data_IF_571557967185
#
_entry.id   IF_571557967185
#
_cell.length_a   1.000
_cell.length_b   1.000
_cell.length_c   1.000
_cell.angle_alpha   90.00
_cell.angle_beta   90.00
_cell.angle_gamma   90.00
#
_symmetry.space_group_name_H-M   'P 1'
#
loop_
_entity.id
_entity.type
_entity.pdbx_description
1 polymer ?
#
# COMPACT_ATOMS: atom_id res chain seq x y z
N UNK A 1 37.65 -73.64 -35.61
CA UNK A 1 37.30 -72.71 -36.57
C UNK A 1 37.18 -71.66 -35.12
N UNK A 2 38.22 -70.59 -35.46
CA UNK A 2 38.57 -69.62 -34.28
C UNK A 2 37.80 -68.13 -34.60
N UNK A 3 36.87 -67.46 -33.60
CA UNK A 3 35.92 -66.46 -33.98
C UNK A 3 36.85 -64.81 -34.35
N UNK A 4 36.89 -64.14 -35.02
CA UNK A 4 37.75 -63.31 -34.99
C UNK A 4 37.30 -62.06 -34.13
N UNK A 5 38.12 -61.23 -33.77
CA UNK A 5 38.51 -60.11 -33.24
C UNK A 5 37.67 -58.75 -33.87
N UNK A 6 37.08 -57.66 -33.02
CA UNK A 6 36.42 -56.28 -33.79
C UNK A 6 36.79 -55.57 -31.98
N UNK A 7 37.50 -54.30 -32.57
CA UNK A 7 37.92 -53.37 -32.28
C UNK A 7 36.87 -52.44 -31.54
N UNK A 8 36.86 -51.90 -30.01
CA UNK A 8 35.51 -51.40 -29.51
C UNK A 8 35.57 -50.14 -30.03
N UNK A 9 34.09 -49.29 -30.70
CA UNK A 9 33.73 -47.82 -30.67
C UNK A 9 34.53 -47.35 -29.44
N UNK A 10 34.78 -45.98 -29.94
CA UNK A 10 35.11 -45.08 -28.87
C UNK A 10 33.37 -44.35 -28.85
N UNK A 11 33.52 -43.96 -27.51
CA UNK A 11 32.20 -43.22 -27.45
C UNK A 11 32.45 -41.64 -28.23
N UNK A 12 31.32 -40.94 -28.69
CA UNK A 12 31.15 -40.06 -29.64
C UNK A 12 30.67 -38.73 -28.29
N UNK A 13 31.67 -38.25 -28.21
CA UNK A 13 31.08 -36.80 -27.55
C UNK A 13 30.64 -35.71 -28.17
N UNK A 14 28.91 -36.00 -27.66
CA UNK A 14 28.17 -35.28 -28.46
C UNK A 14 27.25 -35.00 -27.61
N UNK A 15 27.39 -34.53 -25.96
CA UNK A 15 26.17 -34.23 -25.32
C UNK A 15 26.61 -32.61 -25.24
N UNK A 16 26.21 -31.83 -25.94
CA UNK A 16 25.12 -30.52 -25.80
C UNK A 16 24.12 -30.71 -25.03
N UNK A 17 24.50 -30.49 -23.83
CA UNK A 17 23.62 -30.02 -22.42
C UNK A 17 23.00 -28.64 -22.74
N UNK A 18 22.17 -28.87 -23.88
CA UNK A 18 21.15 -27.99 -23.31
C UNK A 18 20.79 -27.03 -22.00
N UNK A 19 21.39 -26.10 -21.68
CA UNK A 19 21.32 -25.78 -20.64
C UNK A 19 20.18 -24.59 -20.94
N UNK A 20 18.83 -25.09 -21.62
CA UNK A 20 18.09 -24.18 -21.43
C UNK A 20 17.63 -24.14 -20.63
N UNK A 21 18.03 -22.38 -20.14
CA UNK A 21 17.86 -21.95 -18.76
C UNK A 21 15.70 -22.09 -18.41
N UNK A 22 15.54 -22.72 -17.71
CA UNK A 22 14.18 -22.32 -17.30
C UNK A 22 13.75 -21.50 -16.67
N UNK A 23 14.02 -20.52 -16.95
CA UNK A 23 13.51 -18.97 -16.98
C UNK A 23 12.25 -18.81 -17.96
N UNK A 24 11.41 -19.95 -17.94
CA UNK A 24 10.35 -19.46 -17.89
C UNK A 24 9.54 -19.46 -17.27
N UNK A 25 10.28 -17.96 -16.25
CA UNK A 25 9.20 -17.68 -15.20
C UNK A 25 7.84 -17.16 -16.02
N UNK A 26 6.95 -18.03 -15.86
CA UNK A 26 5.59 -17.99 -16.33
C UNK A 26 5.28 -16.88 -15.68
N UNK A 27 4.80 -15.68 -15.88
CA UNK A 27 4.55 -14.34 -14.98
C UNK A 27 3.01 -14.62 -14.91
N UNK A 28 2.18 -15.65 -14.63
CA UNK A 28 1.15 -15.62 -14.65
C UNK A 28 0.41 -14.60 -13.73
N UNK A 29 0.04 -14.13 -14.87
CA UNK A 29 -0.43 -12.91 -14.67
C UNK A 29 -1.60 -12.66 -13.28
N UNK A 30 -1.32 -12.22 -12.14
CA UNK A 30 -2.42 -12.16 -11.82
C UNK A 30 -3.97 -11.78 -11.98
N UNK A 31 -4.90 -12.40 -12.19
CA UNK A 31 -6.19 -11.70 -12.72
C UNK A 31 -7.30 -11.02 -11.38
N UNK A 32 -8.00 -10.35 -11.59
CA UNK A 32 -8.66 -8.98 -11.09
C UNK A 32 -9.12 -10.27 -9.89
N UNK A 33 -9.62 -11.02 -10.05
CA UNK A 33 -9.98 -11.40 -8.78
C UNK A 33 -8.86 -12.15 -7.86
N UNK A 34 -7.73 -12.64 -8.39
CA UNK A 34 -6.77 -13.16 -7.46
C UNK A 34 -6.16 -11.53 -6.64
N UNK A 35 -6.33 -10.45 -7.64
CA UNK A 35 -5.59 -9.34 -6.46
C UNK A 35 -6.46 -8.97 -5.66
N UNK A 36 -7.99 -8.70 -5.91
CA UNK A 36 -8.79 -8.33 -4.94
C UNK A 36 -9.04 -9.17 -4.06
N UNK A 37 -8.33 -10.92 -3.91
CA UNK A 37 -8.34 -11.69 -2.70
C UNK A 37 -7.37 -11.82 -2.64
N UNK A 38 -6.05 -11.28 -2.66
CA UNK A 38 -5.35 -11.10 -2.09
C UNK A 38 -5.15 -9.67 -1.02
N UNK A 39 -5.76 -8.92 -1.90
CA UNK A 39 -5.81 -7.29 -1.67
C UNK A 39 -6.39 -7.41 0.19
N UNK A 40 -7.60 -8.18 -0.07
CA UNK A 40 -8.32 -8.30 1.37
C UNK A 40 -7.62 -8.94 2.09
N UNK A 41 -7.14 -10.16 1.97
CA UNK A 41 -6.63 -11.33 3.20
C UNK A 41 -5.04 -10.60 3.35
N UNK A 42 -4.85 -9.94 2.90
CA UNK A 42 -3.91 -9.13 3.21
C UNK A 42 -3.53 -8.16 4.87
N UNK A 43 -5.39 -7.85 4.91
CA UNK A 43 -5.62 -7.00 5.83
C UNK A 43 -7.03 -8.09 6.54
N UNK A 44 -7.17 -9.21 6.29
CA UNK A 44 -8.07 -9.86 7.26
C UNK A 44 -7.33 -10.57 8.47
N UNK A 45 -7.43 -9.76 9.24
CA UNK A 45 -7.27 -10.67 10.71
C UNK A 45 -8.02 -10.34 11.91
N UNK A 46 -8.02 -11.67 12.75
CA UNK A 46 -8.97 -12.13 13.70
C UNK A 46 -8.62 -11.03 14.62
N UNK A 47 -7.60 -9.80 14.93
CA UNK A 47 -7.64 -9.31 16.30
C UNK A 47 -8.09 -8.02 15.40
N UNK A 48 -9.02 -7.14 16.47
CA UNK A 48 -9.07 -5.50 16.45
C UNK A 48 -7.98 -4.88 17.35
N UNK A 49 -8.07 -3.92 16.88
CA UNK A 49 -7.00 -2.23 17.19
C UNK A 49 -7.89 -1.87 18.86
N UNK A 50 -6.95 -1.60 19.47
CA UNK A 50 -7.68 -0.79 20.53
C UNK A 50 -8.88 0.30 20.26
N UNK A 51 -9.89 0.35 20.29
CA UNK A 51 -11.42 0.90 19.84
C UNK A 51 -11.86 1.32 18.69
N UNK A 52 -11.05 -0.05 17.76
CA UNK A 52 -12.11 -0.64 17.00
C UNK A 52 -13.33 -1.38 17.26
N UNK A 53 -14.56 -1.73 16.25
CA UNK A 53 -15.28 -2.30 16.42
C UNK A 53 -15.69 -2.91 15.37
N UNK A 54 -16.26 -4.50 15.25
CA UNK A 54 -16.91 -5.40 14.40
C UNK A 54 -18.23 -4.50 13.41
N UNK A 55 -17.81 -4.55 12.40
CA UNK A 55 -18.19 -4.34 10.86
C UNK A 55 -19.28 -5.65 10.46
N UNK A 56 -20.42 -5.51 10.48
CA UNK A 56 -21.42 -7.01 10.32
C UNK A 56 -21.53 -6.74 8.88
N UNK A 57 -21.35 -7.56 8.25
CA UNK A 57 -21.38 -7.83 7.13
C UNK A 57 -22.60 -9.62 6.85
N UNK A 58 -23.90 -9.46 5.95
CA UNK A 58 -24.52 -10.46 5.34
C UNK A 58 -23.70 -11.36 4.95
N UNK A 59 -24.28 -12.70 5.01
CA UNK A 59 -22.77 -14.17 4.68
C UNK A 59 -23.58 -14.29 3.39
N UNK A 60 -24.86 -14.32 2.75
CA UNK A 60 -25.31 -13.98 1.49
C UNK A 60 -24.37 -13.43 0.22
N UNK A 61 -24.11 -12.05 0.79
CA UNK A 61 -23.10 -11.16 -0.03
C UNK A 61 -21.49 -11.61 -0.13
N UNK A 62 -20.82 -12.16 1.11
CA UNK A 62 -19.30 -13.21 1.47
C UNK A 62 -19.28 -13.98 0.66
N UNK A 63 -20.07 -15.11 0.39
CA UNK A 63 -20.67 -16.06 -0.35
C UNK A 63 -20.35 -15.96 -1.91
N UNK A 64 -21.29 -14.94 -2.20
CA UNK A 64 -21.39 -14.57 -3.12
C UNK A 64 -19.71 -13.86 -3.85
N UNK A 65 -19.33 -13.32 -3.17
CA UNK A 65 -17.74 -12.91 -3.18
C UNK A 65 -16.87 -13.90 -3.07
N UNK A 66 -16.61 -14.81 -1.80
CA UNK A 66 -15.66 -16.13 -1.70
C UNK A 66 -15.90 -16.74 -3.52
N UNK A 67 -17.32 -17.04 -3.69
CA UNK A 67 -17.67 -17.87 -5.17
C UNK A 67 -16.62 -16.84 -6.64
N UNK A 68 -17.01 -15.30 -6.43
CA UNK A 68 -16.35 -14.66 -7.49
C UNK A 68 -14.70 -14.92 -7.67
N UNK A 69 -14.24 -14.62 -6.11
CA UNK A 69 -12.74 -14.78 -5.75
C UNK A 69 -11.97 -16.35 -6.13
N UNK A 70 -12.64 -17.29 -5.64
CA UNK A 70 -12.21 -18.38 -6.12
C UNK A 70 -12.20 -19.64 -6.80
N UNK A 71 -13.24 -18.86 -7.84
CA UNK A 71 -13.62 -19.41 -9.00
C UNK A 71 -12.72 -19.28 -9.95
N UNK A 72 -11.68 -19.38 -10.56
CA UNK A 72 -10.76 -19.24 -11.36
C UNK A 72 -10.88 -19.56 -13.07
N UNK A 73 -12.08 -20.79 -12.68
CA UNK A 73 -11.87 -21.28 -14.26
C UNK A 73 -13.12 -20.83 -14.73
N UNK A 74 -14.23 -20.17 -14.37
CA UNK A 74 -15.31 -19.60 -14.94
C UNK A 74 -15.33 -18.35 -15.26
N UNK A 75 -15.12 -18.38 -16.64
CA UNK A 75 -15.33 -16.66 -17.14
C UNK A 75 -16.33 -15.97 -17.10
N UNK A 76 -17.64 -16.44 -16.85
CA UNK A 76 -18.75 -16.14 -16.58
C UNK A 76 -19.35 -16.10 -15.11
N UNK A 77 -18.47 -16.36 -14.02
CA UNK A 77 -18.83 -15.98 -12.47
C UNK A 77 -19.12 -14.63 -12.67
N UNK A 78 -20.12 -13.85 -11.82
CA UNK A 78 -20.66 -12.81 -11.81
C UNK A 78 -19.83 -12.13 -10.71
N UNK A 79 -19.43 -10.94 -10.90
CA UNK A 79 -18.97 -9.95 -9.81
C UNK A 79 -20.18 -9.72 -9.00
N UNK A 80 -19.79 -9.74 -7.69
CA UNK A 80 -20.88 -9.28 -6.33
C UNK A 80 -20.79 -8.18 -6.98
N UNK A 81 -22.29 -8.32 -6.53
CA UNK A 81 -22.97 -6.40 -6.35
C UNK A 81 -22.30 -5.14 -5.31
N UNK A 82 -23.03 -4.32 -5.16
CA UNK A 82 -22.78 -3.38 -4.17
C UNK A 82 -22.74 -4.27 -2.56
N UNK A 83 -22.15 -3.95 -1.73
CA UNK A 83 -22.24 -4.42 -0.71
C UNK A 83 -23.65 -3.85 0.19
N UNK A 84 -24.11 -4.94 0.62
CA UNK A 84 -26.10 -4.96 0.96
C UNK A 84 -26.06 -5.38 2.28
N UNK A 85 -26.74 -4.98 3.34
CA UNK A 85 -27.38 -5.68 4.45
C UNK A 85 -28.80 -5.84 4.66
N UNK A 86 -29.24 -5.93 3.50
CA UNK A 86 -30.99 -5.71 3.33
C UNK A 86 -31.73 -7.11 4.26
N UNK A 87 -31.04 -7.94 4.01
CA UNK A 87 -31.61 -9.29 4.43
C UNK A 87 -31.33 -9.13 5.77
N UNK A 88 -30.59 -8.91 7.02
CA UNK A 88 -30.66 -8.28 8.18
C UNK A 88 -31.62 -7.79 8.60
N UNK A 89 -32.35 -6.82 7.85
CA UNK A 89 -33.19 -5.78 8.84
C UNK A 89 -34.80 -6.02 7.94
N UNK A 90 -35.66 -5.80 9.12
CA UNK A 90 -36.69 -6.09 8.40
C UNK A 90 -37.33 -4.28 7.88
N UNK A 91 -37.38 -4.23 6.70
CA UNK A 91 -38.08 -2.55 5.92
C UNK A 91 -39.38 -2.28 6.36
N UNK A 92 -40.02 -3.58 7.21
CA UNK A 92 -41.55 -2.87 7.86
C UNK A 92 -41.21 -2.47 8.97
N UNK A 93 -40.82 -2.99 9.62
CA UNK A 93 -40.19 -2.85 11.01
C UNK A 93 -39.15 -1.57 11.17
N UNK A 94 -38.34 -1.26 10.13
CA UNK A 94 -36.86 -0.62 10.43
C UNK A 94 -35.80 -1.03 11.41
N UNK A 95 -36.09 -2.18 11.89
CA UNK A 95 -35.37 -2.93 13.00
C UNK A 95 -34.34 -4.12 12.08
N UNK A 96 -33.25 -4.74 12.76
CA UNK A 96 -32.60 -5.76 12.53
C UNK A 96 -33.76 -6.78 12.96
N UNK A 97 -33.65 -7.91 11.94
CA UNK A 97 -34.58 -8.99 11.98
C UNK A 97 -34.33 -9.52 14.28
N UNK A 98 -34.86 -10.51 14.14
CA UNK A 98 -34.98 -10.90 15.42
C UNK A 98 -34.44 -12.32 14.87
N UNK A 99 -33.87 -13.49 16.09
CA UNK A 99 -33.36 -14.80 15.55
C UNK A 99 -32.05 -14.55 14.27
N UNK A 100 -31.26 -13.97 14.30
CA UNK A 100 -30.02 -13.84 13.28
C UNK A 100 -28.78 -14.75 14.24
N UNK A 101 -28.44 -15.39 13.49
CA UNK A 101 -27.24 -16.36 14.29
C UNK A 101 -25.91 -15.66 13.16
N UNK A 102 -24.85 -15.47 14.36
CA UNK A 102 -23.13 -14.96 13.39
C UNK A 102 -22.90 -16.30 12.83
N UNK A 103 -22.42 -16.11 12.25
CA UNK A 103 -21.39 -17.08 10.71
C UNK A 103 -22.62 -17.53 9.89
N UNK A 104 -23.75 -18.08 10.15
CA UNK A 104 -25.11 -18.36 9.55
C UNK A 104 -25.07 -17.06 8.67
N UNK A 105 -26.09 -16.20 9.51
CA UNK A 105 -26.76 -15.25 8.48
C UNK A 105 -25.77 -13.85 8.17
N UNK A 106 -24.68 -13.50 9.25
CA UNK A 106 -23.67 -12.16 9.19
C UNK A 106 -22.19 -12.98 9.84
N UNK A 107 -21.29 -11.90 9.13
CA UNK A 107 -20.33 -12.48 10.51
C UNK A 107 -19.41 -11.03 10.25
N UNK A 108 -18.61 -10.68 11.05
CA UNK A 108 -18.10 -9.57 11.51
C UNK A 108 -16.45 -9.46 10.69
N UNK A 109 -16.18 -8.38 10.42
CA UNK A 109 -14.87 -8.03 9.79
C UNK A 109 -14.48 -6.83 10.53
N UNK A 110 -13.11 -6.89 10.26
CA UNK A 110 -12.77 -5.45 10.72
C UNK A 110 -12.48 -4.28 10.03
N UNK A 111 -12.61 -3.29 10.49
CA UNK A 111 -12.66 -1.89 9.68
C UNK A 111 -11.77 -2.05 8.52
N UNK A 112 -10.76 -2.26 7.96
CA UNK A 112 -9.72 -1.86 7.01
C UNK A 112 -10.43 -2.82 5.85
N UNK A 113 -11.02 -4.13 6.46
CA UNK A 113 -11.53 -4.77 4.89
C UNK A 113 -13.28 -4.51 5.26
N UNK A 114 -13.71 -4.15 5.39
CA UNK A 114 -15.19 -3.59 5.23
C UNK A 114 -14.48 -2.55 4.68
N UNK A 115 -14.08 -1.40 4.98
CA UNK A 115 -13.35 -0.32 3.92
C UNK A 115 -12.73 -0.55 2.76
N UNK A 116 -12.65 -1.63 2.42
CA UNK A 116 -12.04 -2.44 1.03
C UNK A 116 -13.50 -3.19 0.30
N UNK A 117 -14.07 -3.73 0.89
CA UNK A 117 -15.53 -4.21 0.38
C UNK A 117 -15.86 -3.19 0.30
N UNK A 118 -16.30 -2.04 0.54
CA UNK A 118 -16.92 -0.86 0.56
C UNK A 118 -16.19 -0.12 -1.21
N UNK A 119 -14.78 -0.09 -0.96
CA UNK A 119 -14.40 0.97 -2.71
C UNK A 119 -14.14 -0.19 -3.54
N UNK A 120 -14.37 -1.72 -3.26
CA UNK A 120 -14.36 -2.32 -4.29
C UNK A 120 -15.79 -2.73 -4.80
N UNK A 121 -16.48 -2.71 -4.58
CA UNK A 121 -17.86 -2.90 -4.78
C UNK A 121 -18.97 -2.09 -4.65
N UNK A 122 -18.89 -0.62 -3.76
CA UNK A 122 -19.61 0.15 -3.32
C UNK A 122 -21.00 -0.20 -2.45
N UNK A 123 -21.46 0.52 -1.57
CA UNK A 123 -21.83 0.13 -0.99
C UNK A 123 -23.58 0.38 -1.26
N UNK A 124 -24.22 0.77 -2.18
CA UNK A 124 -25.61 1.17 -2.65
C UNK A 124 -26.17 1.82 -1.47
N UNK A 125 -26.17 2.90 -0.82
CA UNK A 125 -26.51 3.73 0.33
C UNK A 125 -26.85 2.46 1.62
N UNK A 126 -25.89 1.41 1.72
CA UNK A 126 -26.15 0.38 2.52
C UNK A 126 -25.23 1.05 3.99
N UNK A 127 -26.10 1.09 5.08
CA UNK A 127 -25.48 1.70 6.38
C UNK A 127 -24.46 0.92 7.01
N UNK A 128 -23.20 0.78 7.66
CA UNK A 128 -22.46 -0.29 8.31
C UNK A 128 -23.09 -0.60 9.05
N UNK A 129 -23.33 -1.65 9.83
CA UNK A 129 -23.64 -2.49 11.16
C UNK A 129 -22.44 -2.78 12.05
N UNK A 130 -22.33 -2.08 12.87
CA UNK A 130 -21.47 -1.74 13.96
C UNK A 130 -21.53 -2.06 15.00
N UNK A 131 -20.41 -3.46 15.86
CA UNK A 131 -20.62 -3.76 16.89
C UNK A 131 -19.72 -3.69 17.80
N UNK A 132 -19.10 -3.54 19.19
CA UNK A 132 -17.83 -4.03 20.20
C UNK A 132 -18.19 -4.93 20.30
N UNK A 133 -19.25 -6.33 20.15
CA UNK A 133 -19.09 -7.71 19.94
C UNK A 133 -19.46 -7.93 18.78
N UNK A 134 -19.37 -9.55 18.38
CA UNK A 134 -20.15 -9.90 17.39
C UNK A 134 -21.06 -10.43 17.44
N UNK A 135 -21.91 -9.98 18.16
CA UNK A 135 -23.46 -10.02 18.53
C UNK A 135 -24.03 -8.74 17.64
N UNK A 136 -24.81 -8.77 16.79
CA UNK A 136 -25.74 -8.03 16.35
C UNK A 136 -26.53 -7.25 17.07
N UNK A 137 -27.06 -7.53 18.49
CA UNK A 137 -28.12 -7.46 19.17
C UNK A 137 -27.33 -6.47 20.43
N UNK A 138 -25.92 -6.41 20.51
CA UNK A 138 -25.11 -5.65 21.26
C UNK A 138 -25.85 -4.63 20.88
N UNK A 139 -24.98 -3.31 22.10
CA UNK A 139 -25.54 -2.16 21.74
C UNK A 139 -24.51 -1.44 20.45
N UNK A 140 -25.58 -0.67 19.73
CA UNK A 140 -24.95 -0.02 18.86
C UNK A 140 -23.88 0.59 18.95
N UNK A 141 -22.41 1.11 18.28
CA UNK A 141 -21.64 1.98 18.19
C UNK A 141 -22.23 2.97 17.25
N UNK A 142 -21.77 4.80 18.14
CA UNK A 142 -21.76 5.75 17.75
C UNK A 142 -21.68 6.34 16.14
N UNK A 143 -22.36 6.80 15.46
CA UNK A 143 -22.37 7.17 14.43
C UNK A 143 -21.55 8.36 14.21
N UNK A 144 -20.81 8.86 15.26
CA UNK A 144 -19.52 9.64 15.14
C UNK A 144 -18.35 8.78 15.22
N UNK A 145 -18.50 8.14 16.03
CA UNK A 145 -17.15 6.87 16.39
C UNK A 145 -16.93 5.74 15.41
N UNK A 146 -18.11 5.29 14.53
CA UNK A 146 -18.11 5.01 13.28
C UNK A 146 -17.34 5.80 12.12
N UNK A 147 -17.47 6.76 11.82
CA UNK A 147 -16.73 7.79 11.23
C UNK A 147 -15.52 7.82 11.44
N UNK A 148 -15.09 8.18 12.50
CA UNK A 148 -13.46 8.32 12.75
C UNK A 148 -12.90 6.83 12.97
N UNK A 149 -14.06 5.71 13.44
CA UNK A 149 -13.31 4.34 13.31
C UNK A 149 -12.59 4.15 11.23
N UNK A 150 -13.72 4.70 10.68
CA UNK A 150 -13.68 4.22 9.19
C UNK A 150 -13.00 5.24 8.47
N UNK A 151 -12.26 6.27 9.26
CA UNK A 151 -11.74 7.97 8.44
C UNK A 151 -10.33 7.45 7.85
N UNK A 152 -9.43 6.70 8.42
CA UNK A 152 -8.55 5.85 7.67
C UNK A 152 -8.57 5.12 6.83
N UNK A 153 -8.75 3.90 7.45
CA UNK A 153 -9.34 2.56 7.07
C UNK A 153 -10.01 3.13 5.59
N UNK A 154 -10.91 3.70 5.29
CA UNK A 154 -11.32 4.45 3.80
C UNK A 154 -10.19 5.19 2.90
N UNK A 155 -9.38 5.77 3.48
CA UNK A 155 -8.81 6.65 2.67
C UNK A 155 -7.70 5.74 2.14
N UNK A 156 -7.08 4.33 3.27
CA UNK A 156 -6.08 3.23 2.53
C UNK A 156 -6.83 2.93 1.74
N UNK A 157 -8.06 1.95 2.22
CA UNK A 157 -8.31 1.69 1.07
C UNK A 157 -8.83 1.84 -0.16
N UNK A 158 -9.22 3.60 -0.20
CA UNK A 158 -9.01 4.23 -1.95
C UNK A 158 -7.87 4.36 -2.56
N UNK A 159 -6.71 4.49 -1.75
CA UNK A 159 -5.36 4.41 -1.99
C UNK A 159 -4.77 2.73 -2.68
N UNK A 160 -4.78 1.75 -2.31
CA UNK A 160 -5.28 0.78 -2.58
C UNK A 160 -5.72 -0.15 -3.91
N UNK A 161 -6.68 0.26 -3.47
CA UNK A 161 -7.45 -0.09 -4.93
C UNK A 161 -7.33 0.86 -5.92
N UNK A 162 -7.42 2.14 -6.03
CA UNK A 162 -6.62 2.84 -7.14
C UNK A 162 -5.72 1.89 -7.88
N UNK A 163 -4.29 1.90 -6.57
CA UNK A 163 -2.99 1.04 -6.86
C UNK A 163 -2.88 -0.22 -7.91
N UNK A 164 -3.76 -0.85 -7.09
CA UNK A 164 -4.73 -2.38 -7.87
C UNK A 164 -5.14 -1.88 -9.28
N UNK A 165 -5.53 -1.08 -9.57
CA UNK A 165 -6.67 -0.62 -10.55
C UNK A 165 -5.18 0.12 -12.05
N UNK A 166 -4.69 0.73 -11.18
CA UNK A 166 -3.44 1.15 -12.37
C UNK A 166 -2.73 0.22 -12.66
N UNK A 167 -2.46 -0.99 -11.87
CA UNK A 167 -1.72 -2.11 -12.11
C UNK A 167 -2.52 -3.15 -13.03
N UNK A 168 -3.85 -2.97 -13.01
CA UNK A 168 -4.74 -3.90 -13.93
C UNK A 168 -4.46 -3.26 -15.16
N UNK A 169 -4.22 -2.07 -14.87
CA UNK A 169 -4.44 -1.07 -16.24
C UNK A 169 -3.33 -0.88 -16.99
N UNK A 170 -2.19 -1.28 -16.41
CA UNK A 170 -0.47 -1.35 -17.07
C UNK A 170 -1.15 -2.70 -17.30
N UNK A 171 -1.28 -3.65 -17.11
CA UNK A 171 -1.07 -4.98 -17.63
C UNK A 171 -1.78 -5.03 -18.64
N UNK A 172 -3.23 -4.45 -18.98
CA UNK A 172 -4.10 -4.62 -19.53
C UNK A 172 -3.56 -3.92 -21.04
N UNK A 173 -2.95 -3.02 -20.83
CA UNK A 173 -2.70 -2.13 -22.01
C UNK A 173 -1.64 -2.97 -22.93
N UNK A 174 -0.62 -4.00 -22.68
CA UNK A 174 0.45 -4.52 -22.90
C UNK A 174 1.86 -3.76 -23.35
N UNK A 175 2.46 -3.86 -24.73
CA UNK A 175 3.70 -3.46 -24.72
C UNK A 175 3.19 -2.20 -25.30
N UNK A 176 1.87 -1.57 -25.67
CA UNK A 176 1.30 -0.26 -26.36
C UNK A 176 1.17 0.96 -25.28
N UNK A 177 1.23 0.29 -24.06
CA UNK A 177 1.14 1.37 -22.94
C UNK A 177 2.53 2.14 -22.37
N UNK A 178 4.17 1.48 -22.77
CA UNK A 178 5.38 1.44 -22.30
C UNK A 178 5.64 3.14 -23.42
N UNK A 179 5.08 2.79 -25.05
CA UNK A 179 5.16 4.11 -25.51
C UNK A 179 4.72 5.16 -25.33
N UNK A 180 3.45 5.27 -25.17
CA UNK A 180 2.28 6.70 -24.52
C UNK A 180 3.37 6.99 -22.93
N UNK A 181 3.68 5.92 -22.08
CA UNK A 181 4.57 7.11 -21.04
C UNK A 181 5.87 7.28 -21.43
N UNK A 182 6.51 6.86 -21.76
CA UNK A 182 7.76 7.67 -22.54
C UNK A 182 7.72 9.13 -23.17
N UNK A 183 6.65 8.92 -24.21
CA UNK A 183 6.30 9.84 -24.44
C UNK A 183 5.92 11.21 -23.79
N UNK A 184 5.09 10.77 -22.69
CA UNK A 184 4.68 11.51 -21.58
C UNK A 184 5.50 12.38 -20.24
N UNK A 185 6.32 11.52 -20.26
CA UNK A 185 7.28 12.01 -19.15
C UNK A 185 8.28 12.71 -20.16
N UNK A 186 8.65 12.06 -21.21
CA UNK A 186 9.80 12.87 -22.32
C UNK A 186 9.68 14.66 -22.44
N UNK A 187 8.38 15.11 -21.97
CA UNK A 187 8.08 16.82 -22.12
C UNK A 187 8.31 17.38 -21.02
N UNK A 188 7.67 16.69 -19.63
CA UNK A 188 8.12 17.78 -18.29
C UNK A 188 9.87 17.62 -17.84
N UNK A 189 10.16 16.36 -18.29
CA UNK A 189 11.60 16.28 -17.94
C UNK A 189 12.74 16.65 -18.86
N UNK A 190 12.06 16.67 -20.23
CA UNK A 190 13.48 17.33 -21.14
C UNK A 190 13.27 18.94 -20.94
N UNK A 191 12.41 19.43 -20.48
CA UNK A 191 12.77 20.87 -20.16
C UNK A 191 13.36 21.48 -18.69
N UNK A 192 14.42 20.89 -18.48
CA UNK A 192 15.09 20.86 -17.45
C UNK A 192 16.80 21.73 -18.25
N UNK A 193 16.76 21.65 -19.27
CA UNK A 193 18.05 21.78 -19.79
C UNK A 193 18.10 23.09 -20.83
N UNK A 194 17.08 24.09 -20.67
CA UNK A 194 17.04 25.74 -21.70
C UNK A 194 16.14 26.77 -21.14
N UNK A 195 16.54 26.42 -20.07
CA UNK A 195 15.74 27.82 -19.41
C UNK A 195 17.23 29.10 -18.95
N UNK A 196 17.79 29.53 -20.37
CA UNK A 196 18.05 31.17 -19.92
C UNK A 196 17.41 31.80 -20.64
N UNK A 197 16.49 31.52 -20.82
CA UNK A 197 15.15 32.27 -21.94
C UNK A 197 14.00 32.46 -21.55
N UNK A 198 13.76 31.63 -19.80
CA UNK A 198 12.23 30.92 -19.16
C UNK A 198 12.16 32.25 -18.27
N UNK A 199 12.97 33.03 -18.02
CA UNK A 199 13.23 34.24 -16.85
C UNK A 199 12.46 35.85 -17.37
N UNK A 200 13.09 35.59 -18.51
CA UNK A 200 12.59 37.73 -19.17
C UNK A 200 11.23 37.10 -19.32
N UNK A 201 9.96 36.06 -19.42
CA UNK A 201 8.93 36.26 -20.09
C UNK A 201 8.09 36.66 -18.48
N UNK A 202 8.86 36.41 -17.45
CA UNK A 202 8.00 36.40 -16.23
C UNK A 202 8.27 38.07 -15.67
N UNK A 203 9.05 38.48 -16.25
CA UNK A 203 9.69 39.87 -16.19
C UNK A 203 8.62 41.01 -16.53
N UNK A 204 8.17 40.50 -17.58
CA UNK A 204 7.15 41.54 -18.36
C UNK A 204 5.67 41.39 -18.06
N UNK A 205 5.15 40.07 -17.20
CA UNK A 205 3.62 40.25 -17.21
C UNK A 205 3.51 40.30 -15.45
N UNK A 206 4.37 40.26 -14.35
CA UNK A 206 4.08 40.30 -12.96
C UNK A 206 5.08 41.45 -12.70
N UNK A 207 5.56 42.83 -13.02
CA UNK A 207 5.70 44.04 -12.34
C UNK A 207 6.60 43.79 -10.85
N UNK A 208 7.56 42.99 -10.98
CA UNK A 208 8.22 43.09 -9.48
C UNK A 208 8.73 41.79 -8.56
N UNK A 209 9.86 41.08 -9.66
CA UNK A 209 10.39 40.29 -9.06
C UNK A 209 11.51 40.70 -7.80
N UNK A 210 12.08 39.49 -6.70
CA UNK A 210 12.74 40.03 -5.66
C UNK A 210 13.97 40.48 -5.88
N UNK A 211 14.62 41.84 -5.37
CA UNK A 211 15.40 42.80 -5.81
C UNK A 211 16.74 42.22 -4.65
N UNK A 212 17.20 41.24 -5.42
CA UNK A 212 18.53 40.47 -4.74
C UNK A 212 20.40 41.65 -5.57
N UNK A 213 20.78 41.77 -3.77
CA UNK A 213 21.78 42.91 -4.57
C UNK A 213 22.93 42.54 -5.25
N UNK A 214 23.32 43.59 -6.06
CA UNK A 214 24.34 43.27 -7.70
C UNK A 214 25.83 43.21 -6.78
N UNK A 215 26.07 41.75 -7.18
CA UNK A 215 27.84 41.56 -6.53
C UNK A 215 28.33 41.72 -7.83
N UNK A 216 30.05 42.28 -7.67
CA UNK A 216 30.47 42.78 -8.48
C UNK A 216 30.84 41.61 -9.37
N UNK A 217 31.37 42.50 -10.59
CA UNK A 217 31.63 41.60 -12.18
C UNK A 217 32.71 40.87 -11.60
N UNK A 218 32.87 39.38 -11.58
CA UNK A 218 33.79 38.42 -11.88
C UNK A 218 34.18 37.93 -13.61
N UNK A 219 35.47 38.68 -12.96
CA UNK A 219 35.91 37.83 -14.89
C UNK A 219 36.38 36.67 -15.00
N UNK A 220 35.94 36.74 -16.32
CA UNK A 220 35.47 35.10 -17.38
C UNK A 220 36.75 34.09 -16.91
N UNK A 221 37.76 34.53 -16.11
CA UNK A 221 38.93 33.07 -15.57
C UNK A 221 38.91 32.18 -14.63
N UNK A 222 37.48 32.24 -14.34
CA UNK A 222 37.26 31.34 -13.06
C UNK A 222 36.48 30.24 -13.14
N UNK A 223 35.81 30.21 -14.24
CA UNK A 223 35.36 28.86 -14.39
C UNK A 223 35.52 27.21 -14.20
N UNK A 224 37.46 27.46 -13.98
CA UNK A 224 37.51 25.91 -14.30
C UNK A 224 38.54 25.48 -12.42
N UNK A 225 37.22 25.78 -11.78
CA UNK A 225 37.94 24.99 -10.25
C UNK A 225 36.63 24.79 -9.76
N UNK A 226 34.91 24.66 -10.10
CA UNK A 226 34.80 23.82 -9.33
C UNK A 226 34.51 22.43 -8.94
N UNK A 227 35.30 21.72 -9.32
CA UNK A 227 35.83 20.08 -9.12
C UNK A 227 36.23 20.60 -7.66
N UNK A 228 37.25 21.18 -7.21
CA UNK A 228 38.46 21.08 -6.37
C UNK A 228 37.79 21.80 -5.10
N UNK A 229 36.92 22.87 -4.80
CA UNK A 229 36.22 23.02 -3.79
C UNK A 229 35.38 22.01 -3.30
N UNK A 230 34.67 20.77 -3.55
CA UNK A 230 33.78 20.23 -3.00
C UNK A 230 34.76 18.81 -2.16
N UNK A 231 36.05 18.71 -2.41
CA UNK A 231 36.98 18.18 -1.69
C UNK A 231 37.28 18.71 -0.59
N UNK A 232 37.42 19.88 0.08
CA UNK A 232 37.50 20.34 1.43
C UNK A 232 36.36 20.60 2.35
N UNK A 233 35.20 20.54 2.02
CA UNK A 233 34.16 20.67 2.79
C UNK A 233 33.71 19.43 3.67
N UNK A 234 34.23 18.19 3.10
CA UNK A 234 33.90 16.81 3.34
C UNK A 234 34.71 16.87 4.98
N UNK A 235 35.91 17.34 5.04
CA UNK A 235 36.93 17.66 6.08
C UNK A 235 36.20 18.39 7.46
N UNK A 236 35.71 19.13 6.97
CA UNK A 236 35.03 20.01 8.27
C UNK A 236 33.66 19.32 8.83
N UNK A 237 33.32 18.72 7.70
CA UNK A 237 31.55 18.22 8.84
C UNK A 237 31.91 16.91 9.69
N UNK A 238 32.75 16.30 9.19
CA UNK A 238 33.55 15.19 10.40
C UNK A 238 33.67 15.51 11.91
N UNK A 239 34.24 17.12 11.58
CA UNK A 239 35.08 17.64 13.11
C UNK A 239 33.66 18.39 14.11
N UNK A 240 32.44 18.56 13.52
CA UNK A 240 31.26 18.87 14.31
C UNK A 240 30.39 17.92 15.29
N UNK A 241 30.54 16.90 14.63
CA UNK A 241 29.67 15.88 14.90
C UNK A 241 30.47 15.03 16.45
N UNK A 242 32.12 15.09 16.35
CA UNK A 242 32.58 13.84 17.76
C UNK A 242 32.80 15.67 18.30
N UNK A 243 31.69 16.34 18.48
CA UNK A 243 32.22 17.61 19.81
C UNK A 243 30.92 17.30 20.59
N UNK A 244 29.46 17.07 19.90
CA UNK A 244 28.25 16.84 20.25
C UNK A 244 27.59 15.47 20.85
N UNK A 245 28.58 14.81 20.70
CA UNK A 245 28.77 12.78 21.45
C UNK A 245 29.28 13.27 23.04
N UNK A 246 30.33 14.35 23.47
CA UNK A 246 31.10 14.19 24.33
C UNK A 246 30.42 14.82 25.75
N UNK A 247 29.07 15.36 25.49
CA UNK A 247 28.47 15.86 26.77
C UNK A 247 26.94 15.41 27.18
N UNK A 248 26.63 14.15 26.78
CA UNK A 248 25.24 13.12 26.55
C UNK A 248 26.34 11.96 27.42
N UNK A 249 27.54 12.11 27.75
CA UNK A 249 27.35 10.86 28.19
C UNK A 249 27.88 11.12 30.10
N UNK A 250 27.21 11.91 30.27
CA UNK A 250 27.93 12.36 31.91
C UNK A 250 26.57 12.66 32.66
N UNK A 251 25.79 11.97 33.09
CA UNK A 251 24.81 12.30 33.81
C UNK A 251 24.18 10.91 34.12
N UNK A 252 25.04 9.88 34.96
CA UNK A 252 24.18 8.57 35.28
C UNK A 252 25.27 8.77 37.04
N UNK A 253 23.98 8.45 37.61
CA UNK A 253 23.78 7.90 39.18
C UNK A 253 23.71 9.28 40.31
N UNK A 254 23.03 8.86 40.63
CA UNK A 254 22.62 8.73 41.95
C UNK A 254 21.03 8.50 42.57
N UNK A 255 21.23 7.41 43.23
CA UNK A 255 19.71 7.07 44.07
C UNK A 255 19.61 8.10 45.08
N UNK A 256 17.84 7.70 45.41
CA UNK A 256 17.32 7.33 46.72
C UNK A 256 16.13 7.04 46.36
N UNK A 257 15.91 5.97 47.24
CA UNK A 257 15.05 5.31 48.22
C UNK A 257 13.82 6.68 49.04
N UNK A 258 12.55 5.87 48.58
CA UNK A 258 11.73 6.14 49.48
C UNK A 258 10.42 5.12 49.32
N UNK A 259 10.42 4.28 50.33
CA UNK A 259 8.89 3.72 50.98
C UNK A 259 8.52 4.51 51.40
N UNK A 260 6.85 4.27 51.52
CA UNK A 260 6.13 4.40 52.61
C UNK A 260 5.05 4.10 52.64
N UNK A 261 4.58 2.91 53.00
CA UNK A 261 3.20 2.03 53.65
C UNK A 261 2.44 3.41 53.70
N UNK A 262 1.12 2.77 53.14
CA UNK A 262 -0.38 3.44 53.86
C UNK A 262 -1.10 2.01 53.80
N UNK A 263 -1.35 1.65 55.08
CA UNK A 263 -2.49 1.15 55.57
C UNK A 263 -3.41 1.83 56.44
N UNK A 264 -4.69 1.56 56.16
CA UNK A 264 -5.90 2.34 57.22
C UNK A 264 -7.06 2.42 56.37
N UNK A 265 -8.13 1.47 56.36
CA UNK A 265 -8.71 1.49 58.03
C UNK A 265 -10.34 2.65 57.66
N UNK A 266 -11.37 1.87 57.08
CA UNK A 266 -12.56 1.88 58.06
C UNK A 266 -13.03 3.70 57.31
N UNK A 267 -14.37 3.03 56.86
CA UNK A 267 -15.73 3.16 57.18
C UNK A 267 -17.07 2.81 56.68
#
# INVERSE_FOLDING_TARGET
MAPSLAPPKAPSDDESVDLECGLSSIQHKLTRREMERDLVLAFDSPELRRHDAWFLVETKWLDAWMNYVLDEDDQNITRPGPLRNDTLFDREEFRVRENLQSTKDYRGVNPQVYALYAELYGTDDAKPIVRWTLDIYAVPVMIDDVREMLHVPKLKARSLVTEMNEELEEKGRGLEGLRKREEKESWTYRCLCRCEFLVPCLYRLLGGGPTYKKEKKSSWGDCCNCCKRKKKNSRKKKGKKSKRRKEEEDSSEEETSSDEETHGLLA
#
